data_IF_031623242981
#
_entry.id   IF_031623242981
#
_cell.length_a   1.000
_cell.length_b   1.000
_cell.length_c   1.000
_cell.angle_alpha   90.00
_cell.angle_beta   90.00
_cell.angle_gamma   90.00
#
_symmetry.space_group_name_H-M   'P 1'
#
loop_
_entity.id
_entity.type
_entity.pdbx_description
1 polymer ?
#
# COMPACT_ATOMS: atom_id res chain seq x y z
N UNK A 1 2.79 -27.55 -59.00
CA UNK A 1 3.98 -26.93 -59.85
C UNK A 1 2.78 -25.44 -60.34
N UNK A 2 3.18 -24.46 -60.44
CA UNK A 2 2.76 -22.59 -60.80
C UNK A 2 3.85 -22.24 -60.35
N UNK A 3 4.71 -21.80 -61.20
CA UNK A 3 6.33 -20.91 -60.88
C UNK A 3 5.52 -19.44 -60.59
N UNK A 4 6.53 -19.12 -60.05
CA UNK A 4 7.50 -17.13 -59.87
C UNK A 4 7.27 -17.04 -61.53
N UNK A 5 6.90 -15.89 -61.81
CA UNK A 5 6.93 -14.33 -62.58
C UNK A 5 7.28 -13.16 -62.46
N UNK A 6 8.97 -12.91 -61.82
CA UNK A 6 9.24 -11.17 -61.92
C UNK A 6 9.17 -10.69 -63.66
N UNK A 7 8.80 -9.71 -63.74
CA UNK A 7 8.66 -9.01 -65.18
C UNK A 7 9.15 -7.18 -64.68
N UNK A 8 9.96 -6.88 -65.33
CA UNK A 8 10.55 -5.65 -65.18
C UNK A 8 10.47 -4.82 -66.16
N UNK A 9 9.96 -3.88 -66.46
CA UNK A 9 10.08 -2.21 -67.14
C UNK A 9 9.80 -2.59 -68.72
N UNK A 10 9.27 -1.11 -69.20
CA UNK A 10 9.84 -0.43 -70.31
C UNK A 10 10.54 0.77 -69.95
N UNK A 11 11.67 1.62 -70.33
CA UNK A 11 12.26 2.45 -70.31
C UNK A 11 11.71 3.28 -71.72
N UNK A 12 11.97 4.39 -71.43
CA UNK A 12 12.09 5.77 -72.88
C UNK A 12 12.49 7.14 -72.18
N UNK A 13 13.69 7.27 -71.77
CA UNK A 13 14.16 8.58 -71.59
C UNK A 13 14.01 9.77 -73.09
N UNK A 14 12.66 10.92 -72.96
CA UNK A 14 13.14 12.31 -73.52
C UNK A 14 13.98 13.18 -73.39
N UNK A 15 15.02 13.16 -73.98
CA UNK A 15 16.12 14.24 -73.56
C UNK A 15 15.67 15.40 -74.84
N UNK A 16 15.00 16.29 -73.83
CA UNK A 16 14.98 18.13 -73.72
C UNK A 16 16.30 18.29 -73.64
N UNK A 17 17.29 19.01 -74.60
CA UNK A 17 18.61 19.99 -73.83
C UNK A 17 17.89 20.93 -73.59
N UNK A 18 17.23 21.66 -72.70
CA UNK A 18 17.45 23.05 -72.31
C UNK A 18 18.18 23.73 -71.52
N UNK A 19 19.30 24.20 -72.21
CA UNK A 19 20.28 25.69 -71.79
C UNK A 19 19.98 26.35 -71.05
N UNK A 20 19.58 26.42 -69.34
CA UNK A 20 19.00 27.38 -68.52
C UNK A 20 20.84 27.55 -67.86
N UNK A 21 20.62 28.64 -68.46
CA UNK A 21 22.37 29.91 -68.02
C UNK A 21 21.79 30.36 -66.90
N UNK A 22 21.81 29.52 -65.30
CA UNK A 22 21.97 30.10 -64.27
C UNK A 22 22.67 29.33 -63.27
N UNK A 23 24.20 29.99 -62.64
CA UNK A 23 25.14 29.86 -62.03
C UNK A 23 24.40 29.06 -60.79
N UNK A 24 23.91 27.83 -60.63
CA UNK A 24 23.58 27.48 -59.55
C UNK A 24 24.56 27.28 -58.49
N UNK A 25 24.66 27.84 -57.54
CA UNK A 25 25.11 27.85 -56.29
C UNK A 25 25.40 26.51 -55.94
N UNK A 26 26.51 25.43 -55.32
CA UNK A 26 26.06 24.74 -54.80
C UNK A 26 25.43 24.81 -53.44
N UNK A 27 24.45 23.81 -53.35
CA UNK A 27 23.54 23.99 -52.16
C UNK A 27 24.26 23.04 -51.26
N UNK A 28 24.63 24.28 -50.39
CA UNK A 28 25.62 23.57 -48.84
C UNK A 28 25.08 22.30 -48.32
N UNK A 29 25.43 21.20 -48.54
CA UNK A 29 25.00 20.08 -48.03
C UNK A 29 24.54 20.09 -46.44
N UNK A 30 23.96 21.02 -45.40
CA UNK A 30 24.09 21.77 -44.26
C UNK A 30 22.73 20.99 -44.21
N UNK A 31 22.07 19.48 -44.35
CA UNK A 31 21.38 19.03 -44.09
C UNK A 31 21.33 17.56 -44.08
N UNK A 32 22.37 16.71 -43.36
CA UNK A 32 22.86 15.69 -42.69
C UNK A 32 21.41 15.93 -41.57
N UNK A 33 20.40 15.52 -41.94
CA UNK A 33 19.45 15.19 -40.37
C UNK A 33 20.21 14.44 -39.84
N UNK A 34 20.49 14.88 -38.66
CA UNK A 34 21.26 13.82 -37.72
C UNK A 34 20.49 13.00 -37.45
N UNK A 35 20.64 11.38 -37.75
CA UNK A 35 19.42 10.75 -37.46
C UNK A 35 19.04 10.38 -36.09
N UNK A 36 17.73 11.46 -35.55
CA UNK A 36 17.61 11.83 -34.39
C UNK A 36 17.06 9.82 -33.87
N UNK A 37 16.99 8.98 -34.84
CA UNK A 37 16.81 8.04 -34.58
C UNK A 37 17.80 7.22 -33.05
N UNK A 38 18.86 7.61 -34.09
CA UNK A 38 20.13 7.02 -33.21
C UNK A 38 20.23 7.25 -31.55
N UNK A 39 19.67 8.83 -31.61
CA UNK A 39 19.76 9.26 -30.05
C UNK A 39 18.63 9.04 -28.94
N UNK A 40 17.44 8.88 -29.48
CA UNK A 40 16.35 8.05 -28.95
C UNK A 40 16.57 6.85 -28.55
N UNK A 41 17.60 5.64 -29.03
CA UNK A 41 17.59 4.30 -29.32
C UNK A 41 18.15 3.88 -28.00
N UNK A 42 18.90 4.78 -27.05
CA UNK A 42 19.51 4.40 -25.64
C UNK A 42 19.04 4.43 -24.33
N UNK A 43 17.65 4.88 -24.36
CA UNK A 43 17.07 4.87 -22.96
C UNK A 43 16.68 3.76 -23.11
N UNK A 44 16.78 3.21 -22.59
CA UNK A 44 16.76 1.35 -21.39
C UNK A 44 16.61 1.61 -19.98
N UNK A 45 15.23 2.09 -19.59
CA UNK A 45 15.30 2.53 -18.04
C UNK A 45 15.01 0.76 -17.56
N UNK A 46 15.52 0.95 -16.70
CA UNK A 46 15.81 -0.27 -15.88
C UNK A 46 14.60 -0.70 -15.25
N UNK A 47 13.92 -1.70 -15.86
CA UNK A 47 12.90 -2.21 -15.63
C UNK A 47 12.35 -2.78 -14.10
N UNK A 48 13.42 -3.48 -13.86
CA UNK A 48 13.29 -4.37 -12.03
C UNK A 48 13.86 -3.53 -11.55
N UNK A 49 13.84 -4.35 -9.81
CA UNK A 49 15.07 -4.24 -9.13
C UNK A 49 14.92 -5.15 -7.96
N UNK A 50 16.53 -5.24 -7.24
CA UNK A 50 16.83 -6.19 -6.55
C UNK A 50 16.03 -6.55 -5.39
N UNK A 51 15.89 -7.47 -4.25
CA UNK A 51 15.15 -7.38 -3.58
C UNK A 51 16.00 -8.93 -3.01
N UNK A 52 16.60 -8.66 -1.73
CA UNK A 52 17.31 -9.63 -0.33
C UNK A 52 16.25 -10.57 0.05
N UNK A 53 16.04 -11.57 0.08
CA UNK A 53 15.62 -12.37 0.67
C UNK A 53 16.59 -12.85 2.31
N UNK A 54 16.07 -13.18 3.40
CA UNK A 54 16.82 -13.65 4.86
C UNK A 54 16.45 -14.24 5.55
N UNK A 55 17.07 -15.15 5.87
CA UNK A 55 16.79 -15.92 6.88
C UNK A 55 16.58 -15.33 8.30
N UNK A 56 15.22 -15.69 8.97
CA UNK A 56 14.75 -15.38 10.36
C UNK A 56 14.61 -16.53 10.90
N UNK A 57 15.64 -16.35 12.59
CA UNK A 57 15.62 -15.15 13.12
C UNK A 57 17.04 -14.40 12.86
N UNK A 58 18.02 -14.93 11.96
CA UNK A 58 19.77 -14.23 11.74
C UNK A 58 20.02 -13.37 11.03
N UNK A 59 18.67 -13.27 10.18
CA UNK A 59 18.41 -12.11 8.83
C UNK A 59 19.94 -12.27 8.30
N UNK A 60 20.29 -13.82 7.79
CA UNK A 60 21.22 -13.50 6.91
C UNK A 60 20.83 -13.94 5.60
N UNK A 61 21.47 -13.02 4.23
CA UNK A 61 20.87 -13.26 3.00
C UNK A 61 21.01 -14.34 2.49
N UNK A 62 19.83 -14.89 2.21
CA UNK A 62 19.93 -16.54 1.48
C UNK A 62 19.60 -16.37 0.03
N UNK A 63 18.52 -15.83 -0.79
CA UNK A 63 18.67 -15.43 -2.05
C UNK A 63 18.06 -13.87 -2.43
N UNK A 64 18.52 -14.17 -3.94
CA UNK A 64 18.09 -12.60 -4.71
C UNK A 64 16.85 -12.70 -5.31
N UNK A 65 15.52 -11.65 -5.70
CA UNK A 65 14.68 -11.58 -6.27
C UNK A 65 15.27 -10.76 -7.39
N UNK A 66 14.17 -11.04 -8.28
CA UNK A 66 14.06 -9.13 -9.22
C UNK A 66 12.35 -9.01 -9.55
N UNK A 67 11.97 -7.94 -8.84
CA UNK A 67 10.97 -7.36 -8.96
C UNK A 67 10.47 -6.32 -10.18
N UNK A 68 9.16 -5.87 -10.34
CA UNK A 68 9.06 -4.55 -11.50
C UNK A 68 9.38 -3.41 -10.59
N UNK A 69 9.85 -2.28 -11.25
CA UNK A 69 10.23 -0.90 -10.57
C UNK A 69 8.83 -0.28 -10.42
N UNK A 70 7.89 -0.93 -11.05
CA UNK A 70 6.22 -0.75 -10.76
C UNK A 70 5.90 -1.56 -9.34
N UNK A 71 6.09 -2.09 -8.95
CA UNK A 71 5.85 -2.86 -7.50
C UNK A 71 6.24 -2.10 -6.39
N UNK A 72 7.63 -1.98 -6.23
CA UNK A 72 8.68 -1.59 -5.19
C UNK A 72 9.71 -0.32 -5.48
N UNK A 73 9.45 0.03 -6.77
CA UNK A 73 9.67 1.51 -6.93
C UNK A 73 8.99 2.88 -7.33
N UNK A 74 8.10 2.59 -7.06
CA UNK A 74 6.85 3.94 -7.41
C UNK A 74 7.64 5.13 -6.93
N UNK A 75 7.76 6.27 -7.55
CA UNK A 75 7.78 7.69 -7.20
C UNK A 75 6.59 8.10 -6.07
N UNK A 76 7.33 8.64 -4.67
CA UNK A 76 6.68 8.95 -3.72
C UNK A 76 4.85 9.93 -4.04
N UNK A 77 4.12 9.46 -3.49
CA UNK A 77 3.02 10.18 -3.69
C UNK A 77 2.19 10.42 -2.75
N UNK A 78 2.84 11.32 -1.96
CA UNK A 78 1.50 11.77 -0.42
C UNK A 78 0.55 12.15 -0.78
N UNK A 79 0.07 12.47 -1.85
CA UNK A 79 -1.84 12.44 -1.86
C UNK A 79 -2.38 11.21 -2.05
N UNK A 80 -2.00 10.22 -2.86
CA UNK A 80 -2.24 9.18 -3.31
C UNK A 80 -2.89 8.37 -1.50
N UNK A 81 -1.38 8.80 -0.74
CA UNK A 81 -1.03 7.62 0.35
C UNK A 81 -2.25 7.72 1.46
N UNK A 82 -1.88 10.14 1.27
CA UNK A 82 -3.03 10.16 2.68
C UNK A 82 -4.41 10.24 1.95
N UNK A 83 -5.25 9.58 0.97
CA UNK A 83 -6.42 9.41 0.47
C UNK A 83 -6.51 7.98 0.95
N UNK A 84 -5.72 7.27 0.47
CA UNK A 84 -6.01 5.76 1.65
C UNK A 84 -5.74 5.64 2.90
N UNK A 85 -5.11 6.53 3.39
CA UNK A 85 -5.04 6.18 4.95
C UNK A 85 -5.99 6.99 5.52
N UNK A 86 -6.91 8.01 5.32
CA UNK A 86 -8.35 8.80 5.22
C UNK A 86 -9.26 7.99 4.99
N UNK A 87 -9.71 7.32 3.93
CA UNK A 87 -10.57 5.87 3.88
C UNK A 87 -10.16 4.78 4.78
N UNK A 88 -9.08 4.36 5.14
CA UNK A 88 -9.21 3.33 6.17
C UNK A 88 -9.39 3.86 7.55
N UNK A 89 -9.44 4.93 7.94
CA UNK A 89 -9.60 5.73 9.21
C UNK A 89 -11.01 6.32 8.94
N UNK A 90 -11.96 6.57 8.11
CA UNK A 90 -13.16 6.73 7.80
C UNK A 90 -13.87 5.63 8.10
N UNK A 91 -13.32 4.27 7.78
CA UNK A 91 -14.09 2.85 7.94
C UNK A 91 -13.91 2.53 9.27
N UNK A 92 -12.83 2.21 9.84
CA UNK A 92 -12.15 1.81 11.02
C UNK A 92 -13.35 2.56 12.49
N UNK A 93 -14.10 3.27 12.09
CA UNK A 93 -15.09 4.67 12.52
C UNK A 93 -16.26 3.71 13.14
N UNK A 94 -16.52 3.31 14.34
CA UNK A 94 -17.50 2.70 14.62
C UNK A 94 -19.32 3.75 14.60
N UNK A 95 -18.71 5.03 14.85
CA UNK A 95 -20.10 6.08 14.70
C UNK A 95 -20.95 6.12 15.62
N UNK A 96 -20.81 5.14 16.82
CA UNK A 96 -21.96 5.12 17.55
C UNK A 96 -22.64 6.45 18.22
N UNK A 97 -22.21 7.45 18.23
CA UNK A 97 -22.33 8.64 18.99
C UNK A 97 -23.91 8.82 18.90
N UNK A 98 -24.54 9.22 19.73
CA UNK A 98 -26.13 9.22 19.82
C UNK A 98 -26.30 10.86 20.77
N UNK A 99 -27.01 11.56 20.44
CA UNK A 99 -27.43 12.65 21.36
C UNK A 99 -28.94 12.78 21.27
N UNK A 100 -30.11 12.77 22.19
CA UNK A 100 -31.19 13.11 22.14
C UNK A 100 -31.52 14.02 21.64
N UNK A 101 -33.13 14.29 20.51
CA UNK A 101 -33.09 15.79 20.20
C UNK A 101 -34.01 15.74 21.09
N UNK A 102 -34.87 17.16 20.64
CA UNK A 102 -36.08 17.27 21.72
C UNK A 102 -37.72 16.73 21.77
N UNK A 103 -37.38 15.60 20.42
CA UNK A 103 -38.15 14.64 20.54
C UNK A 103 -37.93 13.45 21.11
N UNK A 104 -36.91 13.11 21.48
CA UNK A 104 -36.54 11.44 22.30
C UNK A 104 -36.21 12.29 23.74
N UNK A 105 -36.06 13.18 24.40
CA UNK A 105 -35.60 13.69 25.32
C UNK A 105 -37.65 13.38 26.14
N UNK A 106 -37.09 12.75 27.29
CA UNK A 106 -38.00 12.09 28.39
C UNK A 106 -38.87 13.53 28.32
N UNK A 107 -40.16 13.49 28.73
CA UNK A 107 -41.13 14.51 29.32
C UNK A 107 -42.69 14.88 28.82
N UNK A 108 -43.50 15.52 29.08
CA UNK A 108 -44.47 16.03 28.72
C UNK A 108 -44.47 16.85 27.47
N UNK A 109 -45.33 16.84 26.22
CA UNK A 109 -45.15 18.08 25.04
C UNK A 109 -46.15 18.88 25.62
N UNK A 110 -47.04 19.21 26.80
CA UNK A 110 -47.99 20.27 26.52
C UNK A 110 -47.15 21.78 27.45
N UNK A 111 -47.54 22.85 26.20
CA UNK A 111 -46.69 23.86 26.48
C UNK A 111 -46.67 24.35 28.21
N UNK A 112 -45.76 24.63 28.64
CA UNK A 112 -45.24 25.28 30.21
C UNK A 112 -45.45 26.37 30.75
N UNK A 113 -46.42 27.12 29.92
CA UNK A 113 -47.36 28.06 30.56
C UNK A 113 -48.33 28.65 29.27
N UNK A 114 -49.03 29.35 29.48
CA UNK A 114 -49.50 30.34 28.43
C UNK A 114 -49.22 31.22 27.59
N UNK A 115 -49.29 31.53 26.82
CA UNK A 115 -49.29 32.24 25.12
C UNK A 115 -49.10 33.74 25.73
N UNK A 116 -49.43 33.95 26.93
CA UNK A 116 -50.05 35.86 27.06
C UNK A 116 -50.38 35.84 28.45
N UNK A 117 -49.93 36.50 29.18
CA UNK A 117 -50.18 37.00 30.48
C UNK A 117 -49.50 36.12 31.76
N UNK A 118 -48.44 35.96 31.49
CA UNK A 118 -47.46 35.38 32.38
C UNK A 118 -46.48 36.41 32.70
N UNK A 119 -45.95 37.18 32.52
CA UNK A 119 -45.24 38.52 32.32
C UNK A 119 -43.75 37.58 32.31
N UNK A 120 -43.39 37.08 31.07
CA UNK A 120 -41.82 36.33 30.76
C UNK A 120 -42.04 35.87 29.83
N UNK A 121 -40.79 35.68 29.10
CA UNK A 121 -40.51 35.04 27.56
C UNK A 121 -41.48 33.86 27.58
N UNK A 122 -41.92 34.01 26.08
CA UNK A 122 -42.81 33.31 25.69
C UNK A 122 -41.83 31.47 25.51
N UNK A 123 -42.53 30.31 26.20
CA UNK A 123 -42.01 29.24 26.16
C UNK A 123 -43.29 28.15 25.81
N UNK A 124 -42.72 27.24 24.66
CA UNK A 124 -43.38 25.86 24.25
C UNK A 124 -43.33 24.82 25.49
N UNK A 125 -42.55 23.49 24.70
CA UNK A 125 -42.48 22.56 25.30
C UNK A 125 -41.02 22.31 26.50
N UNK A 126 -41.53 21.29 27.56
CA UNK A 126 -40.07 21.43 28.42
C UNK A 126 -38.86 20.68 28.00
N UNK A 127 -38.74 20.15 26.70
CA UNK A 127 -37.97 19.57 25.80
C UNK A 127 -37.10 20.50 25.27
N UNK A 128 -37.01 21.57 24.85
CA UNK A 128 -36.73 22.51 24.07
C UNK A 128 -35.18 22.70 24.26
N UNK A 129 -34.20 22.97 23.30
CA UNK A 129 -32.81 22.87 23.34
C UNK A 129 -32.75 24.05 24.41
N UNK A 130 -33.74 25.15 24.32
CA UNK A 130 -32.66 26.57 24.90
C UNK A 130 -33.30 26.51 26.35
N UNK A 131 -33.99 25.50 26.64
CA UNK A 131 -33.90 25.21 28.34
C UNK A 131 -32.56 24.18 28.91
N UNK A 132 -32.59 24.32 30.01
CA UNK A 132 -31.98 23.39 30.89
C UNK A 132 -32.55 21.94 30.36
N UNK A 133 -31.56 20.86 30.28
CA UNK A 133 -32.55 19.35 30.06
C UNK A 133 -32.95 19.20 29.14
N UNK A 134 -33.48 19.91 28.26
CA UNK A 134 -33.72 20.52 27.05
C UNK A 134 -32.80 19.40 25.86
N UNK A 135 -33.42 18.88 24.98
CA UNK A 135 -32.52 18.07 23.72
C UNK A 135 -31.59 18.41 22.82
N UNK A 136 -30.57 18.30 22.44
CA UNK A 136 -29.51 19.18 21.28
C UNK A 136 -30.43 19.11 19.71
N UNK A 137 -30.47 20.14 19.51
CA UNK A 137 -30.82 20.17 18.14
C UNK A 137 -30.02 19.80 17.04
N UNK A 138 -28.57 19.93 16.76
CA UNK A 138 -27.60 19.43 15.89
C UNK A 138 -26.96 18.52 16.80
N UNK A 139 -27.40 17.25 17.56
CA UNK A 139 -26.54 16.54 18.22
C UNK A 139 -26.07 15.44 17.42
N UNK A 140 -24.59 14.72 17.91
CA UNK A 140 -24.14 13.92 16.38
C UNK A 140 -25.67 12.29 16.96
N UNK A 141 -25.55 11.77 16.29
CA UNK A 141 -26.31 10.64 15.34
C UNK A 141 -25.52 9.75 15.10
N UNK A 142 -26.15 8.17 15.52
CA UNK A 142 -25.43 6.88 15.00
C UNK A 142 -25.55 7.00 13.34
N UNK A 143 -24.18 6.82 12.89
CA UNK A 143 -24.17 7.03 11.54
C UNK A 143 -22.92 6.46 10.83
N UNK A 144 -23.23 6.16 9.82
CA UNK A 144 -21.83 5.55 8.77
C UNK A 144 -21.21 6.89 8.33
N UNK A 145 -19.52 6.53 8.75
CA UNK A 145 -18.73 7.44 8.17
C UNK A 145 -17.89 6.87 7.08
N UNK A 146 -17.90 6.30 6.78
CA UNK A 146 -17.33 5.17 5.36
C UNK A 146 -17.15 6.02 3.59
N UNK A 147 -16.26 6.03 3.91
CA UNK A 147 -15.99 7.00 2.24
C UNK A 147 -15.68 6.07 1.56
N UNK A 148 -15.70 6.35 -0.33
CA UNK A 148 -15.58 5.93 -1.03
C UNK A 148 -13.67 6.16 -1.64
N UNK A 149 -13.40 5.16 -2.20
CA UNK A 149 -12.06 5.23 -2.81
C UNK A 149 -12.03 4.23 -4.31
N UNK A 150 -12.14 4.58 -5.22
CA UNK A 150 -11.32 3.48 -6.40
C UNK A 150 -10.48 2.43 -5.61
N UNK A 151 -10.69 1.40 -6.09
CA UNK A 151 -9.78 0.23 -6.22
C UNK A 151 -8.17 0.41 -6.96
N UNK A 152 -8.14 0.84 -8.07
CA UNK A 152 -6.84 1.58 -8.49
C UNK A 152 -5.96 2.36 -7.85
N UNK A 153 -6.53 3.27 -7.08
CA UNK A 153 -5.79 4.12 -5.87
C UNK A 153 -5.16 3.64 -5.04
N UNK A 154 -6.41 2.94 -4.38
CA UNK A 154 -6.14 2.02 -3.56
C UNK A 154 -4.94 1.14 -3.61
N UNK A 155 -5.12 0.07 -4.63
CA UNK A 155 -4.18 -0.50 -5.32
C UNK A 155 -2.49 0.08 -5.05
N UNK A 156 -2.72 1.03 -5.62
CA UNK A 156 -1.50 2.11 -5.87
C UNK A 156 -0.82 2.44 -4.90
N UNK A 157 -1.42 3.29 -3.93
CA UNK A 157 -1.68 3.70 -2.04
C UNK A 157 0.06 2.58 -1.79
N UNK A 158 -0.98 1.46 -1.50
CA UNK A 158 -0.51 -0.03 -1.07
C UNK A 158 1.24 -0.34 -1.65
N UNK A 159 1.15 -0.43 -2.84
CA UNK A 159 2.84 -0.04 -3.61
C UNK A 159 2.95 0.96 -3.13
N UNK A 160 2.94 2.36 -3.51
CA UNK A 160 3.95 3.22 -3.54
C UNK A 160 4.06 3.66 -1.94
N UNK A 161 3.35 2.84 -0.48
CA UNK A 161 3.87 2.32 0.49
C UNK A 161 4.91 1.51 0.75
N UNK A 162 4.71 0.72 0.54
CA UNK A 162 6.13 -0.45 0.08
C UNK A 162 6.81 -0.17 -0.66
N UNK A 163 7.15 0.77 -1.84
CA UNK A 163 8.09 1.13 -2.24
C UNK A 163 8.67 2.45 -1.60
N UNK A 164 7.58 3.20 -0.57
CA UNK A 164 9.27 4.06 0.30
C UNK A 164 9.39 3.58 1.23
N UNK A 165 9.16 1.90 1.43
CA UNK A 165 9.72 1.49 2.62
C UNK A 165 11.28 0.78 2.08
N UNK A 166 11.29 0.19 0.83
CA UNK A 166 11.98 -0.17 0.05
C UNK A 166 13.03 0.72 -0.09
N UNK A 167 12.57 1.82 -0.52
CA UNK A 167 13.63 3.03 -0.54
C UNK A 167 14.47 3.25 0.25
N UNK A 168 14.39 3.46 1.33
CA UNK A 168 14.78 3.76 2.82
C UNK A 168 15.24 2.41 3.21
N UNK A 169 15.46 1.12 2.86
CA UNK A 169 16.22 -0.05 3.47
C UNK A 169 15.19 -0.24 4.55
N UNK A 170 13.98 -0.18 5.12
CA UNK A 170 12.96 -0.53 5.88
C UNK A 170 12.05 -1.58 5.16
N UNK A 171 12.00 -1.54 4.49
CA UNK A 171 11.28 -3.32 4.27
C UNK A 171 12.87 -4.70 3.88
N UNK A 172 11.94 -5.57 5.08
CA UNK A 172 12.90 -6.25 5.16
C UNK A 172 12.23 -7.69 4.70
N UNK A 173 12.52 -8.60 4.01
CA UNK A 173 11.96 -10.04 3.07
C UNK A 173 12.39 -11.16 3.77
N UNK A 174 11.71 -12.13 4.26
CA UNK A 174 12.23 -13.37 5.15
C UNK A 174 12.04 -14.59 4.42
N UNK A 175 12.36 -15.56 4.10
CA UNK A 175 11.74 -16.27 3.47
C UNK A 175 10.71 -17.06 4.39
N UNK A 176 9.95 -18.03 3.85
CA UNK A 176 8.53 -18.35 4.35
C UNK A 176 8.84 -19.02 5.52
N UNK A 177 8.02 -19.22 6.39
CA UNK A 177 8.22 -20.08 7.47
C UNK A 177 8.97 -18.95 8.41
N UNK A 178 8.73 -17.51 8.63
CA UNK A 178 8.98 -16.47 9.73
C UNK A 178 8.86 -16.78 11.31
N UNK A 179 9.43 -17.96 11.53
CA UNK A 179 9.12 -18.44 12.84
C UNK A 179 10.15 -18.26 14.22
N UNK A 180 9.58 -17.89 15.53
CA UNK A 180 10.81 -18.14 16.48
C UNK A 180 10.94 -19.07 16.99
N UNK A 181 12.87 -19.13 17.02
CA UNK A 181 13.38 -20.50 16.80
C UNK A 181 13.59 -20.39 18.99
N UNK A 182 12.67 -20.88 19.18
CA UNK A 182 13.14 -21.32 21.27
C UNK A 182 13.75 -22.35 21.07
N UNK A 183 14.75 -21.74 22.46
CA UNK A 183 15.86 -23.17 23.02
C UNK A 183 14.74 -23.95 23.08
N UNK A 184 15.13 -25.56 22.83
CA UNK A 184 14.56 -26.30 23.48
C UNK A 184 14.32 -27.06 24.59
N UNK A 185 15.19 -26.43 25.59
CA UNK A 185 15.17 -26.69 26.76
C UNK A 185 14.09 -25.56 27.74
N UNK A 186 13.35 -24.95 27.07
CA UNK A 186 12.44 -23.25 27.40
C UNK A 186 11.24 -24.78 27.05
N UNK A 187 10.99 -25.44 25.45
CA UNK A 187 9.63 -25.69 25.35
C UNK A 187 9.69 -27.30 26.06
N UNK A 188 10.45 -27.86 26.47
CA UNK A 188 10.55 -29.47 27.69
C UNK A 188 10.02 -28.44 29.29
N UNK A 189 10.49 -27.47 29.26
CA UNK A 189 10.16 -26.74 30.66
C UNK A 189 8.38 -26.02 30.52
N UNK A 190 8.51 -25.51 29.56
CA UNK A 190 7.08 -24.57 29.71
C UNK A 190 5.77 -25.65 29.98
N UNK A 191 5.88 -26.44 29.13
CA UNK A 191 4.21 -27.46 28.96
C UNK A 191 4.29 -27.99 30.82
N UNK A 192 5.69 -28.49 31.18
CA UNK A 192 5.49 -29.32 32.29
C UNK A 192 5.90 -28.45 33.83
N UNK A 193 6.39 -27.21 33.98
CA UNK A 193 6.62 -26.61 34.59
C UNK A 193 6.69 -25.30 35.09
N UNK A 194 6.30 -24.40 34.01
CA UNK A 194 5.82 -23.15 34.29
C UNK A 194 4.78 -23.01 34.51
N UNK A 195 4.36 -22.45 35.78
CA UNK A 195 3.35 -21.48 36.04
C UNK A 195 2.92 -20.50 35.77
N UNK A 196 1.66 -20.23 35.26
CA UNK A 196 0.88 -18.74 34.50
C UNK A 196 1.60 -17.89 35.05
N UNK A 197 2.67 -16.77 34.56
CA UNK A 197 3.50 -15.49 34.74
C UNK A 197 5.02 -15.97 33.66
N UNK A 198 5.22 -17.33 34.17
CA UNK A 198 6.78 -17.23 33.94
C UNK A 198 6.78 -17.45 32.41
N UNK A 199 6.08 -18.38 31.36
CA UNK A 199 6.67 -18.17 30.34
C UNK A 199 6.16 -16.86 29.59
N UNK A 200 5.33 -16.22 29.83
CA UNK A 200 5.08 -14.82 29.39
C UNK A 200 6.62 -14.01 29.86
N UNK A 201 7.20 -14.00 30.72
CA UNK A 201 8.19 -13.22 30.66
C UNK A 201 9.17 -13.72 30.24
N UNK A 202 9.38 -14.48 30.73
CA UNK A 202 10.52 -15.33 29.60
C UNK A 202 10.77 -15.02 28.23
N UNK A 203 9.40 -15.21 27.54
CA UNK A 203 8.72 -14.86 25.94
C UNK A 203 9.01 -13.89 25.73
N UNK A 204 8.97 -12.35 26.65
CA UNK A 204 8.97 -11.21 26.23
C UNK A 204 10.39 -10.51 27.36
N UNK A 205 11.36 -11.58 27.73
CA UNK A 205 12.96 -11.07 27.53
C UNK A 205 13.54 -11.61 26.58
N UNK A 206 13.00 -13.14 26.18
CA UNK A 206 13.73 -13.58 24.94
C UNK A 206 13.64 -12.96 23.37
N UNK A 207 12.31 -12.43 23.54
CA UNK A 207 11.71 -11.60 21.97
C UNK A 207 12.65 -10.04 22.42
N UNK A 208 12.53 -9.25 23.55
CA UNK A 208 13.17 -8.09 23.47
C UNK A 208 15.27 -8.23 23.26
N UNK A 209 15.39 -9.18 23.50
CA UNK A 209 16.67 -9.36 22.91
C UNK A 209 16.96 -9.80 21.44
N UNK A 210 16.20 -10.33 21.24
CA UNK A 210 16.58 -10.94 19.45
C UNK A 210 15.90 -9.71 18.94
N UNK A 211 14.89 -9.03 18.86
CA UNK A 211 14.70 -7.47 18.71
C UNK A 211 15.95 -6.67 19.16
N UNK A 212 16.25 -6.43 19.98
CA UNK A 212 17.65 -5.71 20.02
C UNK A 212 18.51 -6.09 19.23
N UNK A 213 19.24 -7.29 18.86
CA UNK A 213 20.47 -8.11 18.33
C UNK A 213 19.96 -7.53 17.17
N UNK A 214 18.88 -7.79 16.83
CA UNK A 214 18.44 -7.64 14.87
C UNK A 214 18.52 -6.02 14.77
N UNK A 215 18.77 -4.48 15.80
CA UNK A 215 18.06 -3.72 15.17
C UNK A 215 16.29 -3.39 14.78
N UNK A 216 15.76 -4.57 15.12
CA UNK A 216 14.13 -4.51 15.47
C UNK A 216 13.11 -4.02 16.39
N UNK A 217 14.17 -3.57 17.56
CA UNK A 217 13.70 -3.08 18.49
C UNK A 217 13.38 -1.59 18.18
N UNK A 218 12.38 -1.19 19.60
CA UNK A 218 11.70 0.17 19.82
C UNK A 218 12.89 0.96 19.66
N UNK A 219 14.42 1.25 19.77
CA UNK A 219 15.61 2.27 19.80
C UNK A 219 15.91 2.74 18.22
N UNK A 220 14.89 1.44 17.42
CA UNK A 220 15.19 1.51 15.80
C UNK A 220 14.05 1.68 15.32
N UNK A 221 12.73 2.28 15.99
CA UNK A 221 11.77 2.37 15.65
C UNK A 221 10.53 0.94 15.89
N UNK A 222 9.48 1.14 15.67
CA UNK A 222 8.78 -0.46 15.98
C UNK A 222 8.48 -1.17 15.25
N UNK A 223 8.64 -2.28 15.01
CA UNK A 223 8.86 -3.71 13.93
C UNK A 223 7.11 -4.12 14.04
N UNK A 224 7.11 -4.15 12.42
CA UNK A 224 6.01 -5.00 11.97
C UNK A 224 6.51 -5.73 11.38
N UNK A 225 5.66 -6.89 12.03
CA UNK A 225 5.84 -8.27 11.02
C UNK A 225 4.67 -8.87 10.29
N UNK A 226 4.68 -9.36 9.32
CA UNK A 226 3.53 -9.74 8.42
C UNK A 226 3.87 -11.62 7.89
N UNK A 227 2.90 -12.01 8.39
CA UNK A 227 3.05 -13.62 8.18
C UNK A 227 1.67 -13.70 6.97
N UNK A 228 1.85 -15.21 6.17
CA UNK A 228 0.92 -15.48 4.83
C UNK A 228 -0.16 -16.23 6.46
N UNK A 229 0.30 -17.33 7.28
CA UNK A 229 -0.83 -17.60 8.14
C UNK A 229 -0.26 -17.23 9.67
N UNK A 230 -1.02 -17.13 10.68
CA UNK A 230 -0.62 -16.82 12.15
C UNK A 230 0.41 -17.70 12.86
N UNK A 231 1.83 -17.56 12.93
CA UNK A 231 2.85 -18.65 14.00
C UNK A 231 2.52 -18.36 15.19
N UNK A 232 2.38 -19.13 15.67
CA UNK A 232 1.91 -19.53 17.37
C UNK A 232 3.28 -18.75 17.87
N UNK A 233 4.17 -19.33 17.63
CA UNK A 233 5.70 -18.62 19.11
C UNK A 233 5.83 -16.86 18.76
N UNK A 234 6.03 -16.64 16.98
CA UNK A 234 5.85 -15.36 17.15
C UNK A 234 4.77 -14.55 17.48
N UNK A 235 3.69 -14.93 17.01
CA UNK A 235 2.53 -14.20 18.11
C UNK A 235 2.17 -13.69 19.21
N UNK A 236 2.26 -15.16 20.15
CA UNK A 236 2.84 -15.40 21.80
C UNK A 236 3.79 -14.64 22.31
N UNK A 237 5.17 -14.66 21.47
CA UNK A 237 5.61 -13.52 21.85
C UNK A 237 5.84 -12.17 21.57
N UNK A 238 5.27 -11.45 20.83
CA UNK A 238 5.28 -10.43 20.20
C UNK A 238 3.60 -9.83 21.13
N UNK A 239 2.71 -10.75 21.20
CA UNK A 239 2.10 -9.90 22.73
C UNK A 239 2.48 -9.71 23.61
N UNK A 240 3.23 -10.53 24.29
CA UNK A 240 4.25 -10.03 25.19
C UNK A 240 5.20 -8.32 24.97
N UNK A 241 5.10 -8.30 23.56
CA UNK A 241 6.10 -7.18 24.00
C UNK A 241 5.58 -5.84 22.63
N UNK A 242 4.03 -5.14 23.19
CA UNK A 242 3.23 -4.64 21.65
C UNK A 242 4.27 -3.19 21.99
N UNK A 243 4.88 -2.69 23.33
CA UNK A 243 6.05 -1.17 22.98
C UNK A 243 7.04 -2.10 21.73
N UNK A 244 7.49 -2.80 21.17
CA UNK A 244 8.74 -3.45 20.84
C UNK A 244 7.82 -3.02 18.78
N UNK A 245 6.43 -3.64 18.85
CA UNK A 245 6.33 -4.36 17.61
C UNK A 245 5.10 -4.57 17.38
N UNK A 246 4.15 -4.84 16.06
CA UNK A 246 3.35 -6.04 16.29
C UNK A 246 3.64 -6.99 15.05
N UNK A 247 2.61 -8.16 15.19
CA UNK A 247 2.35 -9.22 14.47
C UNK A 247 1.25 -9.40 13.91
N UNK A 248 1.18 -9.08 12.43
CA UNK A 248 -0.51 -9.40 11.87
C UNK A 248 0.07 -10.36 10.45
N UNK A 249 -1.73 -10.75 10.31
CA UNK A 249 -1.66 -11.96 9.31
C UNK A 249 -1.84 -10.57 8.10
N UNK A 250 -1.66 -11.43 6.81
CA UNK A 250 -1.75 -10.77 5.30
C UNK A 250 -3.08 -10.28 4.95
N UNK A 251 -3.94 -10.56 5.80
CA UNK A 251 -5.32 -9.67 5.88
C UNK A 251 -5.47 -8.85 6.24
N UNK A 252 -5.53 -8.72 8.02
CA UNK A 252 -5.66 -7.91 8.72
C UNK A 252 -4.42 -6.21 8.45
N UNK A 253 -3.80 -6.57 7.59
CA UNK A 253 -2.87 -5.38 7.20
C UNK A 253 -3.63 -4.41 6.49
N UNK A 254 -3.02 -2.86 6.84
CA UNK A 254 -3.53 -1.95 6.36
C UNK A 254 -2.46 -1.54 5.45
N UNK A 255 -2.57 0.00 4.77
CA UNK A 255 -1.91 0.90 4.27
C UNK A 255 -1.11 1.52 5.47
N UNK A 256 -1.94 2.33 5.96
CA UNK A 256 -1.95 2.63 7.11
C UNK A 256 -0.39 1.80 8.43
N UNK A 257 -0.66 0.22 8.50
CA UNK A 257 0.28 -0.47 9.00
C UNK A 257 1.44 -0.30 8.32
N UNK A 258 1.65 -0.46 7.25
CA UNK A 258 2.85 -0.39 6.31
C UNK A 258 3.30 0.59 6.56
N UNK A 259 2.64 2.17 6.70
CA UNK A 259 3.43 3.38 6.85
C UNK A 259 4.11 3.69 8.75
N UNK A 260 2.92 2.99 10.05
CA UNK A 260 3.52 3.13 11.38
C UNK A 260 4.42 2.86 11.79
N UNK A 261 5.20 2.04 11.75
CA UNK A 261 6.46 1.25 12.29
C UNK A 261 7.61 1.73 11.92
N UNK A 262 8.79 1.93 12.49
CA UNK A 262 9.90 1.93 11.42
C UNK A 262 10.48 1.10 9.94
N UNK A 263 9.86 -0.60 10.94
CA UNK A 263 10.71 -1.06 9.90
C UNK A 263 9.42 -2.20 10.01
N UNK A 264 9.52 -3.00 8.57
CA UNK A 264 8.37 -4.01 7.97
C UNK A 264 9.29 -5.05 7.66
N UNK A 265 9.05 -6.16 8.24
CA UNK A 265 9.71 -7.37 7.96
C UNK A 265 8.71 -8.81 7.32
N UNK A 266 8.61 -8.97 6.30
CA UNK A 266 7.35 -9.89 6.05
C UNK A 266 8.15 -11.20 5.17
N UNK A 267 7.10 -12.11 4.99
CA UNK A 267 7.63 -13.74 4.51
C UNK A 267 7.74 -12.76 3.07
N UNK A 268 8.22 -13.48 2.35
CA UNK A 268 8.78 -14.08 0.65
C UNK A 268 7.05 -14.32 -0.05
N UNK A 269 6.28 -14.75 0.36
CA UNK A 269 5.10 -15.52 -0.18
C UNK A 269 3.82 -14.27 0.55
N UNK A 270 3.85 -14.21 1.49
CA UNK A 270 3.12 -12.62 1.67
C UNK A 270 3.65 -11.47 0.78
N UNK A 271 4.65 -10.82 0.45
CA UNK A 271 5.03 -9.98 -0.33
C UNK A 271 4.60 -10.19 -1.83
N UNK A 272 4.58 -11.05 -2.42
CA UNK A 272 3.99 -11.76 -3.52
C UNK A 272 2.08 -11.72 -3.42
N UNK A 273 2.07 -11.96 -3.03
CA UNK A 273 0.71 -12.31 -2.65
C UNK A 273 -0.04 -10.63 -2.47
N UNK A 274 0.87 -9.68 -1.70
CA UNK A 274 0.45 -8.48 -1.44
C UNK A 274 0.41 -7.96 -2.48
N UNK A 275 1.46 -8.06 -3.46
CA UNK A 275 1.42 -7.29 -5.05
C UNK A 275 0.73 -7.74 -6.24
N UNK A 276 0.45 -9.16 -5.50
CA UNK A 276 -0.94 -9.63 -6.89
C UNK A 276 -2.41 -9.61 -6.47
N UNK A 277 -2.46 -9.14 -5.53
CA UNK A 277 -3.76 -8.58 -4.61
C UNK A 277 -4.01 -6.85 -4.83
N UNK A 278 -2.72 -5.69 -5.08
CA UNK A 278 -2.68 -4.38 -5.69
C UNK A 278 -2.24 -4.49 -6.55
N UNK A 279 -2.34 -5.01 -7.89
CA UNK A 279 -1.90 -4.83 -8.94
C UNK A 279 -3.45 -4.15 -10.64
N UNK A 280 -4.73 -3.74 -9.59
CA UNK A 280 -5.16 -3.44 -10.89
C UNK A 280 -5.31 -3.02 -11.76
N UNK A 281 -4.31 -1.30 -11.40
CA UNK A 281 -3.77 -0.27 -12.13
C UNK A 281 -2.95 -0.90 -13.31
N UNK A 282 -1.87 -1.66 -12.80
CA UNK A 282 -1.26 -2.69 -14.06
C UNK A 282 -1.57 -3.23 -14.85
N UNK A 283 -2.45 -4.39 -14.16
CA UNK A 283 -3.34 -5.43 -14.89
C UNK A 283 -4.62 -4.88 -15.23
N UNK A 284 -4.53 -4.63 -16.84
CA UNK A 284 -6.34 -4.10 -16.96
C UNK A 284 -6.96 -5.38 -18.13
N UNK A 285 -7.96 -6.17 -18.00
CA UNK A 285 -8.58 -6.53 -18.95
C UNK A 285 -9.11 -5.74 -20.04
N UNK A 286 -8.86 -4.49 -20.14
CA UNK A 286 -9.15 -3.95 -21.54
C UNK A 286 -8.05 -4.44 -22.19
N UNK A 287 -8.29 -4.73 -23.86
CA UNK A 287 -7.18 -5.00 -24.51
C UNK A 287 -7.48 -3.47 -25.89
N UNK A 288 -6.10 -2.87 -25.74
CA UNK A 288 -5.56 -1.34 -26.85
C UNK A 288 -4.83 -2.42 -28.14
N UNK A 289 -5.56 -2.58 -28.78
CA UNK A 289 -4.89 -2.89 -29.88
C UNK A 289 -5.12 -4.29 -30.25
N UNK A 290 -5.53 -5.10 -29.29
CA UNK A 290 -5.97 -6.50 -29.82
C UNK A 290 -4.88 -7.62 -28.43
N UNK A 291 -4.05 -6.89 -27.94
CA UNK A 291 -3.18 -7.36 -26.93
C UNK A 291 -3.60 -6.50 -25.12
N UNK A 292 -3.90 -7.62 -24.67
CA UNK A 292 -4.29 -7.52 -23.11
C UNK A 292 -2.34 -7.15 -23.14
N UNK A 293 -2.61 -5.99 -21.14
CA UNK A 293 -1.48 -5.53 -20.91
C UNK A 293 -1.16 -6.95 -19.74
N UNK A 294 -0.03 -7.85 -19.86
CA UNK A 294 0.32 -8.63 -18.92
C UNK A 294 0.83 -8.00 -17.75
N UNK A 295 0.95 -8.44 -16.91
CA UNK A 295 1.45 -8.04 -15.36
C UNK A 295 2.94 -8.03 -15.67
N UNK A 296 3.50 -7.43 -15.02
CA UNK A 296 4.99 -7.07 -14.94
C UNK A 296 5.96 -8.47 -13.69
N UNK A 297 7.05 -9.26 -14.43
CA UNK A 297 7.16 -9.76 -13.41
C UNK A 297 7.67 -9.51 -11.70
N UNK A 298 7.24 -10.47 -11.21
CA UNK A 298 7.48 -10.64 -9.84
C UNK A 298 7.59 -11.69 -9.11
N UNK A 299 9.12 -11.10 -8.46
CA UNK A 299 9.33 -12.47 -7.43
C UNK A 299 10.31 -13.53 -8.50
N UNK A 300 11.19 -12.98 -9.52
CA UNK A 300 12.03 -14.10 -9.92
C UNK A 300 13.68 -14.06 -9.62
N UNK A 301 13.53 -15.61 -9.30
CA UNK A 301 14.79 -15.69 -8.42
C UNK A 301 16.21 -15.48 -9.01
N UNK A 302 17.01 -14.62 -8.78
CA UNK A 302 18.31 -14.79 -9.81
C UNK A 302 19.17 -15.47 -9.06
N UNK A 303 19.13 -15.48 -7.78
CA UNK A 303 20.61 -16.21 -7.02
C UNK A 303 19.83 -16.75 -6.02
#
# INVERSE_FOLDING_TARGET
MAALRVSAKPTTLSKSISRSMATEAPARDLTRSANTQSLVQSWNPVSTVPVTVHSFPSLEPTSLEQWSVQHLYLPLRRDILHHAITFEGDNTRQGTASSKTRYEVHGSHRKVRPQKGSGRARLGTRQSPVLRGGGKTFGPKPRDFGTKLNRKVYDKAWRTALSYRYRRGELIICEDGMELALPPDFEMLADKYMRDGLRETYLQKYMTGVLRTLGLGRADGRTLFVTGDPRERLYEAMEQVPWEGRALDVEDVDVKDLLETGKVVMERSVLKEMIERHQSDLITRIAVGGLAKSAPSTGQVVL
#
